data_IF_407258741897
#
_entry.id   IF_407258741897
#
_cell.length_a   1.000
_cell.length_b   1.000
_cell.length_c   1.000
_cell.angle_alpha   90.00
_cell.angle_beta   90.00
_cell.angle_gamma   90.00
#
_symmetry.space_group_name_H-M   'P 1'
#
loop_
_entity.id
_entity.type
_entity.pdbx_description
1 polymer ?
#
# COMPACT_ATOMS: atom_id res chain seq x y z
N UNK A 1 7.97 -0.75 -13.97
CA UNK A 1 7.31 -0.74 -12.36
C UNK A 1 6.27 0.60 -12.42
N UNK A 2 6.31 1.92 -13.05
CA UNK A 2 5.13 2.57 -12.74
C UNK A 2 3.51 1.90 -14.02
N UNK A 3 4.30 1.06 -14.93
CA UNK A 3 2.98 0.18 -15.31
C UNK A 3 2.12 -0.87 -14.66
N UNK A 4 2.75 -0.56 -13.34
CA UNK A 4 2.00 -2.04 -12.62
C UNK A 4 1.60 -1.35 -10.95
N UNK A 5 1.60 -0.32 -10.71
CA UNK A 5 1.41 -0.10 -9.72
C UNK A 5 1.45 1.96 -9.71
N UNK A 6 0.34 2.43 -9.46
CA UNK A 6 -0.87 2.96 -9.55
C UNK A 6 0.04 4.45 -8.59
N UNK A 7 0.03 4.05 -7.57
CA UNK A 7 0.26 4.60 -6.36
C UNK A 7 1.37 4.49 -5.05
N UNK A 8 2.03 5.01 -4.32
CA UNK A 8 2.32 5.10 -2.99
C UNK A 8 1.33 5.23 -2.08
N UNK A 9 1.32 4.65 -0.59
CA UNK A 9 0.71 4.88 0.23
C UNK A 9 2.13 5.08 1.59
N UNK A 10 1.58 6.23 2.05
CA UNK A 10 2.65 6.57 3.71
C UNK A 10 2.02 7.15 4.52
N UNK A 11 1.57 7.00 5.82
CA UNK A 11 1.33 7.78 7.15
C UNK A 11 2.70 9.09 7.48
N UNK A 12 3.15 9.37 6.83
CA UNK A 12 4.45 10.12 7.22
C UNK A 12 3.69 11.49 6.50
N UNK A 13 3.52 12.24 6.88
CA UNK A 13 2.91 13.62 5.88
C UNK A 13 4.15 14.31 5.63
N UNK A 14 5.56 14.42 5.48
CA UNK A 14 6.73 14.76 4.63
C UNK A 14 6.95 13.84 3.58
N UNK A 15 5.72 12.71 2.97
CA UNK A 15 5.96 11.96 2.04
C UNK A 15 4.92 12.25 0.87
N UNK A 16 3.29 12.92 1.47
CA UNK A 16 2.35 13.12 0.97
C UNK A 16 2.42 14.34 -0.29
N UNK A 17 1.60 13.76 -1.07
CA UNK A 17 1.74 14.91 -2.30
C UNK A 17 2.99 14.89 -2.88
N UNK A 18 4.10 13.97 -2.50
CA UNK A 18 4.96 13.89 -3.40
C UNK A 18 5.39 12.54 -4.61
N UNK A 19 7.03 12.38 -4.87
CA UNK A 19 6.85 11.21 -6.35
C UNK A 19 8.20 10.49 -5.47
N UNK A 20 8.09 9.00 -5.73
CA UNK A 20 9.00 7.99 -5.28
C UNK A 20 9.94 8.31 -5.70
N UNK A 21 11.85 8.41 -5.17
CA UNK A 21 12.92 8.68 -5.92
C UNK A 21 13.03 7.45 -7.15
N UNK A 22 13.52 7.84 -7.96
CA UNK A 22 13.80 6.96 -9.36
C UNK A 22 12.37 6.55 -10.30
N UNK A 23 11.57 6.19 -9.56
CA UNK A 23 10.20 5.84 -10.44
C UNK A 23 9.11 6.73 -10.56
N UNK A 24 9.26 7.92 -9.76
CA UNK A 24 8.23 8.88 -9.81
C UNK A 24 6.90 8.54 -9.44
N UNK A 25 6.63 7.54 -8.82
CA UNK A 25 4.96 7.07 -8.50
C UNK A 25 4.49 8.10 -7.43
N UNK A 26 3.28 8.42 -7.44
CA UNK A 26 2.81 9.53 -6.47
C UNK A 26 2.48 9.00 -5.11
N UNK A 27 2.60 9.52 -3.85
CA UNK A 27 2.53 8.94 -2.82
C UNK A 27 1.37 9.96 -1.95
N UNK A 28 0.32 9.12 -1.67
CA UNK A 28 -0.88 9.25 -1.12
C UNK A 28 -1.36 9.11 0.13
N UNK A 29 -1.83 9.61 0.75
CA UNK A 29 -2.74 9.47 2.23
C UNK A 29 -3.12 7.83 2.25
N UNK A 30 -3.35 7.34 3.27
CA UNK A 30 -3.64 5.80 3.09
C UNK A 30 -5.54 6.30 3.05
N UNK A 31 -6.14 7.24 3.64
CA UNK A 31 -7.33 7.66 3.33
C UNK A 31 -8.19 7.02 2.27
N UNK A 32 -7.05 7.18 0.95
CA UNK A 32 -7.79 6.75 -0.30
C UNK A 32 -8.07 5.66 -0.63
N UNK A 33 -7.46 4.74 0.75
CA UNK A 33 -8.01 2.99 0.57
C UNK A 33 -9.44 2.80 0.91
N UNK A 34 -9.95 3.86 1.69
CA UNK A 34 -11.23 3.71 1.96
C UNK A 34 -12.49 3.94 0.75
N UNK A 35 -11.77 4.54 -0.34
CA UNK A 35 -12.97 5.01 -2.18
C UNK A 35 -12.43 3.43 -2.66
N UNK A 36 -11.54 2.83 -2.63
CA UNK A 36 -11.05 2.03 -3.45
C UNK A 36 -11.34 0.28 -3.41
N UNK A 37 -12.64 0.28 -3.86
CA UNK A 37 -13.34 -1.24 -3.67
C UNK A 37 -12.18 -2.30 -4.80
N UNK A 38 -11.99 -3.40 -3.76
CA UNK A 38 -11.31 -4.58 -4.30
C UNK A 38 -9.87 -3.98 -4.72
N UNK A 39 -9.41 -3.35 -4.53
CA UNK A 39 -7.91 -2.90 -4.71
C UNK A 39 -6.82 -4.06 -4.14
N UNK A 40 -5.51 -3.85 -5.09
CA UNK A 40 -4.67 -4.79 -4.70
C UNK A 40 -3.78 -3.90 -3.82
N UNK A 41 -3.20 -4.36 -2.68
CA UNK A 41 -1.86 -3.68 -1.81
C UNK A 41 -1.28 -4.04 -1.33
N UNK A 42 0.24 -3.94 -1.69
CA UNK A 42 1.10 -4.58 -1.64
C UNK A 42 2.28 -3.92 -0.79
N UNK A 43 2.34 -4.94 0.84
CA UNK A 43 2.47 -4.52 1.68
C UNK A 43 4.38 -4.87 1.43
N UNK A 44 4.87 -2.70 1.29
CA UNK A 44 6.54 -3.13 0.91
C UNK A 44 7.04 -3.26 2.67
N UNK A 45 6.28 -2.34 3.83
CA UNK A 45 6.66 -2.23 4.90
C UNK A 45 6.50 -3.73 5.53
N UNK A 46 6.60 -4.47 5.30
CA UNK A 46 6.31 -6.43 5.32
C UNK A 46 6.77 -6.23 6.73
N UNK A 47 7.87 -6.05 7.81
CA UNK A 47 7.87 -6.05 9.15
C UNK A 47 6.81 -5.76 10.11
N UNK A 48 5.79 -4.88 9.11
CA UNK A 48 4.88 -4.53 10.32
C UNK A 48 3.30 -5.07 9.41
N UNK A 49 3.31 -6.38 8.60
CA UNK A 49 2.36 -6.72 7.97
C UNK A 49 1.08 -6.77 8.81
N UNK A 50 1.04 -7.45 10.12
CA UNK A 50 -0.34 -7.42 10.95
C UNK A 50 -0.52 -6.64 11.45
N UNK A 51 0.20 -5.69 12.04
CA UNK A 51 -0.63 -4.34 12.38
C UNK A 51 -1.04 -3.32 11.29
N UNK A 52 -0.57 -3.52 9.70
CA UNK A 52 -1.48 -2.71 8.45
C UNK A 52 -2.62 -3.61 8.65
N UNK A 53 -2.76 -4.55 8.16
CA UNK A 53 -3.59 -5.62 8.21
C UNK A 53 -4.81 -5.14 9.26
N UNK A 54 -4.60 -5.58 10.47
CA UNK A 54 -5.62 -4.95 11.98
C UNK A 54 -5.99 -3.85 11.31
N UNK A 55 -5.10 -2.80 10.92
CA UNK A 55 -6.07 -1.85 10.13
C UNK A 55 -6.41 -1.86 9.55
N UNK A 56 -6.60 -1.91 8.35
CA UNK A 56 -7.10 -1.89 7.64
C UNK A 56 -8.02 -3.23 7.14
N UNK A 57 -8.90 -4.22 8.20
CA UNK A 57 -9.55 -5.61 8.42
C UNK A 57 -10.70 -5.05 7.71
N UNK A 58 -11.32 -4.16 7.88
CA UNK A 58 -13.07 -3.33 7.40
C UNK A 58 -12.66 -3.17 6.23
N UNK A 59 -11.58 -2.59 5.12
CA UNK A 59 -11.53 -2.68 3.81
C UNK A 59 -11.60 -3.70 2.64
N UNK A 60 -12.34 -3.35 1.87
CA UNK A 60 -12.32 -4.79 0.76
C UNK A 60 -11.28 -4.60 -0.27
N UNK A 61 -10.30 -5.20 0.50
CA UNK A 61 -8.61 -4.86 -0.05
C UNK A 61 -7.79 -6.36 -0.05
N UNK A 62 -7.60 -6.57 -1.58
CA UNK A 62 -6.38 -7.68 -1.56
C UNK A 62 -4.91 -7.60 -0.88
N UNK A 63 -4.33 -7.78 0.47
CA UNK A 63 -3.54 -7.30 0.63
C UNK A 63 -2.53 -8.48 0.09
N UNK A 64 -0.96 -8.01 -0.06
CA UNK A 64 0.35 -9.06 -0.52
C UNK A 64 1.44 -8.55 0.45
N UNK A 65 1.55 -9.68 1.05
CA UNK A 65 3.23 -9.71 1.99
C UNK A 65 4.00 -10.49 1.01
N UNK A 66 5.21 -9.14 -0.08
CA UNK A 66 6.34 -9.52 -0.65
C UNK A 66 7.32 -10.60 -0.11
N UNK A 67 7.61 -10.66 1.69
CA UNK A 67 8.50 -11.37 2.08
C UNK A 67 8.13 -11.77 2.88
N UNK A 68 9.50 -12.54 3.92
CA UNK A 68 9.77 -13.13 3.42
C UNK A 68 9.43 -13.87 2.33
N UNK A 69 8.09 -14.58 2.38
CA UNK A 69 7.33 -15.52 1.34
C UNK A 69 6.57 -14.73 0.76
N UNK A 70 6.68 -14.91 -0.30
CA UNK A 70 5.33 -14.26 -1.01
C UNK A 70 3.49 -14.78 -0.67
N UNK A 71 2.95 -13.92 0.22
CA UNK A 71 1.55 -14.14 1.14
C UNK A 71 -0.08 -13.36 0.68
N UNK A 72 -1.05 -14.10 0.37
CA UNK A 72 -2.15 -12.74 -0.51
C UNK A 72 -2.89 -13.15 0.76
N UNK A 73 -3.35 -12.15 0.76
CA UNK A 73 -4.88 -12.33 1.74
C UNK A 73 -6.09 -11.58 1.12
N UNK A 74 -7.02 -11.74 0.89
CA UNK A 74 -8.04 -11.15 0.66
C UNK A 74 -9.10 -10.61 1.87
#
# INVERSE_FOLDING_TARGET
MEKYIDYLVDDNPGKIDTYSPGLHIPVKHPDVLNSEGDAVLIVLAWRYFDLIRSKLKNQKLTLICPLPYIQVIK
#
